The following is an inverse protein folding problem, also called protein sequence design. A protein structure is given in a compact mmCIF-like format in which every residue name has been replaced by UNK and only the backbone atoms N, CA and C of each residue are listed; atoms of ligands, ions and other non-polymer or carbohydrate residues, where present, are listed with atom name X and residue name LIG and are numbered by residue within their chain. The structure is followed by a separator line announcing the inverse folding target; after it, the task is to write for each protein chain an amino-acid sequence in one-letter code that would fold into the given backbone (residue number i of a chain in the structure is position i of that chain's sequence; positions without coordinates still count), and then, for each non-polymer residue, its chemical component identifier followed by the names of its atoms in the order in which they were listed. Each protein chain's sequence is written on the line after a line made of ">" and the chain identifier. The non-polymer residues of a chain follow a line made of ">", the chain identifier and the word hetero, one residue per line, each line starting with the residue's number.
data_IF_384662981639
#
_entry.id   IF_384662981639
#
_cell.length_a   1.000
_cell.length_b   1.000
_cell.length_c   1.000
_cell.angle_alpha   90.00
_cell.angle_beta   90.00
_cell.angle_gamma   90.00
#
_symmetry.space_group_name_H-M   'P 1'
#
loop_
_entity.id
_entity.type
_entity.pdbx_description
1 polymer ?
#
# COMPACT_ATOMS: atom_id res chain seq x y z
N UNK A 1 -20.37 -13.65 -10.99
CA UNK A 1 -19.45 -12.39 -10.91
C UNK A 1 -19.91 -11.41 -9.61
N UNK A 2 -18.77 -11.35 -8.54
CA UNK A 2 -19.29 -10.21 -7.20
C UNK A 2 -18.54 -9.39 -7.50
N UNK A 3 -19.37 -7.72 -7.47
CA UNK A 3 -18.02 -6.84 -6.96
C UNK A 3 -18.22 -6.17 -6.09
N UNK A 4 -16.94 -6.31 -5.87
CA UNK A 4 -16.60 -5.48 -4.32
C UNK A 4 -15.94 -4.11 -4.72
N UNK A 5 -16.71 -3.15 -4.65
CA UNK A 5 -16.79 -1.80 -4.89
C UNK A 5 -15.76 -0.91 -4.36
N UNK A 6 -15.37 -0.83 -3.52
CA UNK A 6 -14.54 -0.40 -2.31
C UNK A 6 -12.84 -0.96 -2.57
N UNK A 7 -13.06 -2.10 -2.72
CA UNK A 7 -11.80 -3.15 -3.55
C UNK A 7 -11.17 -2.42 -5.11
N UNK A 8 -12.04 -2.23 -5.71
CA UNK A 8 -11.96 -2.51 -7.09
C UNK A 8 -11.82 -3.42 -7.66
N UNK A 9 -12.45 -4.44 -7.52
CA UNK A 9 -12.25 -5.50 -7.93
C UNK A 9 -13.30 -6.76 -7.94
N UNK A 10 -13.36 -7.75 -8.86
CA UNK A 10 -14.41 -8.21 -9.31
C UNK A 10 -13.72 -10.43 -8.80
N UNK A 11 -14.73 -10.49 -8.54
CA UNK A 11 -14.67 -11.98 -7.70
C UNK A 11 -15.62 -12.80 -8.83
N UNK A 12 -14.82 -13.78 -9.36
CA UNK A 12 -15.54 -14.96 -9.94
C UNK A 12 -15.95 -16.18 -9.33
N UNK A 13 -16.78 -16.51 -9.03
CA UNK A 13 -17.15 -17.75 -8.09
C UNK A 13 -17.25 -18.77 -9.35
N UNK A 14 -16.96 -20.26 -9.11
CA UNK A 14 -18.01 -21.31 -9.54
C UNK A 14 -19.01 -21.93 -8.42
N UNK A 15 -19.98 -21.38 -9.21
CA UNK A 15 -21.34 -21.75 -8.09
C UNK A 15 -22.15 -23.12 -8.73
N UNK A 16 -21.37 -24.03 -8.99
CA UNK A 16 -21.88 -25.53 -9.65
C UNK A 16 -22.40 -26.51 -8.36
N UNK A 17 -22.23 -26.14 -6.80
CA UNK A 17 -22.75 -26.52 -6.24
C UNK A 17 -23.42 -25.19 -5.09
N UNK A 18 -24.12 -24.77 -5.46
CA UNK A 18 -24.62 -23.40 -4.81
C UNK A 18 -24.21 -23.19 -3.80
N UNK A 19 -24.50 -24.28 -2.62
CA UNK A 19 -24.44 -24.59 -1.41
C UNK A 19 -22.72 -24.32 -0.85
N UNK A 20 -22.07 -24.19 -1.57
CA UNK A 20 -20.24 -23.88 -1.62
C UNK A 20 -20.07 -23.25 -2.74
N UNK A 21 -20.14 -21.76 -2.89
CA UNK A 21 -19.73 -21.22 -4.15
C UNK A 21 -17.88 -21.22 -3.95
N UNK A 22 -17.13 -21.86 -4.85
CA UNK A 22 -15.56 -21.35 -4.65
C UNK A 22 -14.92 -20.59 -5.45
N UNK A 23 -14.16 -19.71 -5.15
CA UNK A 23 -14.12 -18.71 -5.17
C UNK A 23 -12.56 -19.12 -6.46
N UNK A 24 -12.79 -18.63 -7.85
CA UNK A 24 -12.21 -19.27 -8.60
C UNK A 24 -10.57 -17.92 -8.83
N UNK A 25 -11.34 -16.72 -9.15
CA UNK A 25 -10.70 -15.47 -9.47
C UNK A 25 -10.34 -14.33 -9.29
N UNK A 26 -9.55 -13.48 -8.68
CA UNK A 26 -9.95 -12.19 -8.37
C UNK A 26 -9.73 -11.16 -9.72
N UNK A 27 -10.21 -10.50 -10.26
CA UNK A 27 -10.08 -9.47 -11.63
C UNK A 27 -9.76 -8.35 -10.67
N UNK A 28 -9.28 -7.40 -11.58
CA UNK A 28 -9.07 -5.81 -11.16
C UNK A 28 -9.63 -5.44 -11.73
N UNK A 29 -10.19 -3.95 -11.31
CA UNK A 29 -11.44 -3.36 -11.90
C UNK A 29 -11.22 -1.70 -11.49
N UNK A 30 -11.99 -1.19 -12.43
CA UNK A 30 -12.02 0.06 -12.08
C UNK A 30 -12.28 0.40 -10.22
N UNK A 31 -12.79 2.07 -9.94
CA UNK A 31 -12.95 2.10 -8.75
C UNK A 31 -14.84 2.04 -8.80
N UNK A 32 -15.23 1.68 -8.15
CA UNK A 32 -16.44 1.41 -7.86
C UNK A 32 -17.42 0.37 -8.53
N UNK A 33 -17.01 -1.38 -8.45
CA UNK A 33 -17.71 -2.29 -9.80
C UNK A 33 -18.85 -2.39 -8.93
N UNK A 34 -20.09 -2.39 -10.00
CA UNK A 34 -21.55 -2.16 -9.41
C UNK A 34 -21.96 -3.45 -10.43
N UNK A 35 -22.28 -2.49 -11.25
CA UNK A 35 -23.14 -3.64 -12.60
C UNK A 35 -22.50 -4.49 -13.04
N UNK A 36 -22.61 -5.29 -13.79
CA UNK A 36 -21.85 -6.58 -14.18
C UNK A 36 -23.41 -6.78 -15.85
N UNK A 37 -22.68 -7.24 -17.11
CA UNK A 37 -23.37 -7.79 -17.82
C UNK A 37 -22.59 -8.94 -18.74
N UNK A 38 -22.86 -9.88 -18.53
CA UNK A 38 -21.92 -11.04 -19.24
C UNK A 38 -22.61 -11.32 -20.67
N UNK A 39 -21.40 -11.71 -21.75
CA UNK A 39 -21.83 -11.82 -23.30
C UNK A 39 -21.23 -12.66 -23.60
N UNK A 40 -21.81 -14.34 -23.53
CA UNK A 40 -21.03 -15.50 -23.24
C UNK A 40 -20.45 -15.95 -24.64
N UNK A 41 -21.79 -15.70 -25.64
CA UNK A 41 -21.17 -15.45 -27.05
C UNK A 41 -19.81 -14.70 -27.85
N UNK A 42 -19.77 -14.20 -27.04
CA UNK A 42 -18.05 -13.03 -27.71
C UNK A 42 -17.09 -14.08 -26.13
N UNK A 43 -17.31 -14.34 -25.28
CA UNK A 43 -16.74 -14.86 -24.04
C UNK A 43 -15.94 -13.48 -23.16
N UNK A 44 -16.96 -12.39 -23.29
CA UNK A 44 -16.94 -11.36 -22.33
C UNK A 44 -17.48 -11.20 -21.46
N UNK A 45 -17.48 -10.46 -20.10
CA UNK A 45 -17.93 -9.74 -19.15
C UNK A 45 -17.51 -8.32 -19.14
N UNK A 46 -18.54 -7.55 -19.02
CA UNK A 46 -18.00 -5.99 -18.57
C UNK A 46 -18.57 -5.76 -17.13
N UNK A 47 -17.94 -4.81 -16.30
CA UNK A 47 -18.05 -4.36 -15.52
C UNK A 47 -18.16 -2.56 -15.59
N UNK A 48 -19.46 -2.09 -14.64
CA UNK A 48 -19.45 -0.52 -14.72
C UNK A 48 -19.14 -0.12 -13.45
N UNK A 49 -17.74 1.09 -13.80
CA UNK A 49 -17.32 1.41 -12.38
C UNK A 49 -17.52 2.55 -12.30
N UNK A 50 -18.85 3.23 -11.40
CA UNK A 50 -19.16 4.04 -10.83
C UNK A 50 -18.25 5.42 -10.49
N UNK A 51 -17.30 5.01 -9.69
CA UNK A 51 -16.98 6.12 -9.44
C UNK A 51 -16.39 7.62 -10.63
N UNK A 52 -16.46 8.57 -9.90
CA UNK A 52 -16.30 10.09 -10.94
C UNK A 52 -15.72 10.82 -10.26
N UNK A 53 -13.91 11.17 -10.08
CA UNK A 53 -13.46 11.41 -8.99
C UNK A 53 -13.40 13.30 -10.10
N UNK A 54 -14.20 13.39 -11.12
CA UNK A 54 -13.96 14.46 -11.73
C UNK A 54 -14.30 15.88 -11.36
N UNK A 55 -15.15 16.04 -10.03
CA UNK A 55 -15.63 16.71 -9.35
C UNK A 55 -14.83 18.33 -9.78
N UNK A 56 -13.77 18.54 -9.66
CA UNK A 56 -12.80 19.24 -9.33
C UNK A 56 -11.47 19.74 -10.36
N UNK A 57 -11.31 18.83 -10.78
CA UNK A 57 -9.65 19.02 -11.32
C UNK A 57 -10.10 17.72 -12.71
N UNK A 58 -9.43 17.38 -13.91
CA UNK A 58 -9.35 16.44 -15.42
C UNK A 58 -8.67 15.26 -14.41
N UNK A 59 -9.63 14.16 -14.11
CA UNK A 59 -9.32 13.02 -13.30
C UNK A 59 -10.33 11.62 -13.79
N UNK A 60 -10.04 10.92 -12.78
CA UNK A 60 -10.37 9.75 -13.58
C UNK A 60 -12.47 9.65 -13.20
N UNK A 61 -12.87 9.59 -14.50
CA UNK A 61 -14.30 9.64 -14.70
C UNK A 61 -14.79 8.34 -14.32
N UNK A 62 -16.22 7.83 -14.24
CA UNK A 62 -17.08 6.60 -14.23
C UNK A 62 -16.42 6.19 -15.81
N UNK A 63 -16.45 4.71 -15.85
CA UNK A 63 -15.81 4.29 -17.40
C UNK A 63 -16.21 2.32 -16.87
N UNK A 64 -15.92 1.82 -18.07
CA UNK A 64 -16.32 0.55 -18.07
C UNK A 64 -15.03 -0.57 -18.38
N UNK A 65 -15.45 -1.36 -17.53
CA UNK A 65 -14.26 -2.42 -17.67
C UNK A 65 -14.25 -3.79 -18.32
N UNK A 66 -14.30 -3.89 -18.95
CA UNK A 66 -13.96 -5.33 -20.13
C UNK A 66 -13.00 -6.25 -20.13
N UNK A 67 -13.64 -6.98 -19.71
CA UNK A 67 -12.68 -8.83 -19.28
C UNK A 67 -13.23 -9.34 -21.11
N UNK A 68 -11.76 -10.71 -21.26
CA UNK A 68 -12.14 -11.71 -22.12
C UNK A 68 -11.40 -12.66 -21.65
N UNK A 69 -12.73 -13.42 -21.97
CA UNK A 69 -11.93 -15.06 -21.68
C UNK A 69 -10.98 -15.47 -22.48
N UNK A 70 -9.56 -15.72 -21.84
CA UNK A 70 -8.68 -16.35 -22.57
C UNK A 70 -7.78 -17.49 -22.75
N UNK A 71 -7.69 -18.04 -23.03
CA UNK A 71 -6.08 -19.56 -22.54
C UNK A 71 -5.08 -19.21 -22.19
N UNK A 72 -5.27 -18.38 -21.10
CA UNK A 72 -4.12 -17.85 -20.18
C UNK A 72 -4.01 -18.02 -18.51
N UNK A 73 -2.73 -17.80 -17.76
CA UNK A 73 -2.77 -17.70 -16.46
C UNK A 73 -3.74 -16.96 -15.72
N UNK A 74 -5.20 -17.67 -15.11
CA UNK A 74 -6.19 -16.27 -14.70
C UNK A 74 -6.00 -16.10 -13.20
N UNK A 75 -4.93 -15.24 -13.24
CA UNK A 75 -4.20 -14.96 -11.88
C UNK A 75 -4.17 -13.48 -11.61
N UNK A 76 -4.78 -12.76 -10.93
CA UNK A 76 -4.94 -11.29 -10.40
C UNK A 76 -3.49 -11.37 -9.22
N UNK A 77 -2.43 -10.93 -9.27
CA UNK A 77 -1.48 -11.14 -8.34
C UNK A 77 -1.93 -10.13 -7.04
N UNK A 78 -2.11 -11.01 -6.15
CA UNK A 78 -2.96 -10.59 -4.36
C UNK A 78 -1.72 -11.13 -3.38
N UNK A 79 -2.11 -10.25 -2.27
CA UNK A 79 -0.66 -11.31 -0.98
C UNK A 79 -1.76 -11.76 -0.38
N UNK A 80 -1.12 -12.92 0.44
CA UNK A 80 -1.83 -13.73 1.39
C UNK A 80 -0.69 -13.44 2.59
N UNK A 81 -1.67 -14.12 4.01
CA UNK A 81 -0.66 -14.24 5.28
C UNK A 81 -0.84 -16.21 5.28
N UNK A 82 -1.37 -16.46 4.91
CA UNK A 82 -1.89 -17.76 5.27
C UNK A 82 -0.90 -19.05 5.03
N UNK A 83 0.51 -18.75 5.36
CA UNK A 83 1.22 -20.04 5.20
C UNK A 83 1.59 -20.52 6.92
N UNK A 84 0.41 -20.19 7.97
CA UNK A 84 -0.21 -21.14 9.11
C UNK A 84 1.00 -21.01 10.17
N UNK A 85 2.01 -20.33 10.40
CA UNK A 85 2.75 -20.18 11.97
C UNK A 85 2.27 -19.05 12.56
N UNK A 86 2.09 -17.60 11.58
CA UNK A 86 1.33 -16.66 12.47
C UNK A 86 0.79 -15.97 11.75
N UNK A 87 -0.16 -15.36 12.56
CA UNK A 87 -1.49 -14.15 11.89
C UNK A 87 -0.81 -12.93 12.02
N UNK A 88 -0.53 -12.63 10.87
CA UNK A 88 0.24 -11.07 11.01
C UNK A 88 -0.89 -10.14 9.92
N UNK A 89 -1.85 -9.25 11.40
CA UNK A 89 -2.60 -8.48 10.26
C UNK A 89 -1.86 -7.05 9.66
N UNK A 90 -2.57 -6.91 8.55
CA UNK A 90 -2.26 -5.65 7.62
C UNK A 90 -2.80 -5.08 6.88
N UNK A 91 -2.61 -3.91 6.23
CA UNK A 91 -3.23 -3.05 5.70
C UNK A 91 -2.92 -1.57 5.16
N UNK A 92 -3.85 -0.90 4.83
CA UNK A 92 -3.22 0.47 4.21
C UNK A 92 -1.62 0.34 4.10
N UNK A 93 -1.07 -0.78 2.95
CA UNK A 93 -0.09 -0.50 2.78
C UNK A 93 0.38 0.93 1.87
N UNK A 94 0.97 1.81 1.79
CA UNK A 94 1.69 3.04 1.27
C UNK A 94 2.73 2.92 0.74
N UNK A 95 3.61 2.70 1.39
CA UNK A 95 5.05 2.59 0.83
C UNK A 95 5.47 1.28 0.58
N UNK A 96 6.32 0.56 -0.51
CA UNK A 96 7.19 -0.55 -0.84
C UNK A 96 8.45 -0.46 -1.48
N UNK A 97 9.44 -1.07 -0.96
CA UNK A 97 10.59 -1.42 -1.57
C UNK A 97 11.35 -2.73 -1.86
N UNK A 98 11.74 -3.19 -3.42
CA UNK A 98 12.22 -4.41 -3.38
C UNK A 98 13.58 -4.30 -2.89
N UNK A 99 13.91 -5.61 -1.68
CA UNK A 99 15.03 -5.87 -0.97
C UNK A 99 16.00 -6.25 -2.40
N UNK A 100 17.48 -6.28 -1.89
CA UNK A 100 18.66 -6.95 -2.66
C UNK A 100 18.11 -8.61 -2.48
N UNK A 101 17.70 -9.34 -1.27
CA UNK A 101 17.75 -10.34 -1.40
C UNK A 101 16.11 -11.25 -2.20
N UNK A 102 15.48 -10.08 -3.06
CA UNK A 102 14.44 -10.68 -3.68
C UNK A 102 13.30 -10.28 -3.22
N UNK A 103 13.01 -10.17 -1.54
CA UNK A 103 11.34 -10.03 -1.01
C UNK A 103 11.05 -8.07 -1.18
N UNK A 104 10.04 -8.05 -1.22
CA UNK A 104 9.65 -7.24 -0.85
C UNK A 104 9.26 -6.38 0.66
N UNK A 105 9.53 -5.38 0.99
CA UNK A 105 9.57 -4.70 2.37
C UNK A 105 8.33 -3.49 2.03
N UNK A 106 7.02 -3.92 2.87
CA UNK A 106 6.41 -2.27 2.78
C UNK A 106 6.22 -2.19 4.03
N UNK A 107 5.06 -0.65 4.62
CA UNK A 107 4.88 -0.14 5.25
C UNK A 107 3.56 -0.03 5.25
N UNK A 108 2.57 0.29 6.35
CA UNK A 108 1.33 0.95 6.27
C UNK A 108 1.46 2.29 7.01
N UNK A 109 0.34 2.82 6.18
CA UNK A 109 -0.51 4.16 6.69
C UNK A 109 -0.95 4.21 8.15
N UNK A 110 -0.55 5.32 9.02
CA UNK A 110 -1.58 5.27 10.36
C UNK A 110 -2.52 5.23 9.79
N UNK A 111 -3.50 5.40 8.80
CA UNK A 111 -4.81 4.97 9.31
C UNK A 111 -5.19 3.72 9.33
N UNK A 112 -4.33 3.13 9.50
CA UNK A 112 -4.21 1.47 9.63
C UNK A 112 -4.68 1.31 10.55
N UNK A 113 -4.48 2.20 11.80
CA UNK A 113 -4.37 2.64 12.98
C UNK A 113 -4.10 1.45 14.34
N UNK A 114 -2.90 0.88 13.59
CA UNK A 114 -2.14 -0.47 14.07
C UNK A 114 -0.82 0.06 14.40
N UNK A 115 0.07 -1.08 15.24
CA UNK A 115 1.76 -0.38 15.37
C UNK A 115 2.66 -0.44 13.84
N UNK A 116 3.25 0.62 14.02
CA UNK A 116 3.99 1.29 12.72
C UNK A 116 4.59 0.15 12.34
N UNK A 117 4.93 -0.80 10.86
CA UNK A 117 5.55 -2.28 10.96
C UNK A 117 5.97 -2.18 9.21
N UNK A 118 7.35 -2.57 9.06
CA UNK A 118 7.75 -3.27 8.12
C UNK A 118 6.56 -4.63 7.69
N UNK A 119 6.52 -4.69 6.48
CA UNK A 119 5.92 -6.38 6.63
C UNK A 119 7.01 -6.93 5.32
N UNK A 120 7.14 -8.08 5.56
CA UNK A 120 8.14 -8.75 4.90
C UNK A 120 7.25 -9.67 3.85
N UNK A 121 7.16 -9.71 2.65
CA UNK A 121 6.55 -10.10 1.56
C UNK A 121 7.51 -10.71 0.79
N UNK A 122 7.15 -12.62 0.27
CA UNK A 122 7.73 -13.38 -0.75
C UNK A 122 7.09 -12.75 -1.75
N UNK A 123 7.41 -12.07 -3.11
CA UNK A 123 6.73 -12.45 -4.38
C UNK A 123 7.41 -13.65 -5.22
N UNK A 124 7.68 -14.68 -4.71
CA UNK A 124 8.02 -16.04 -5.64
C UNK A 124 6.95 -16.87 -5.53
N UNK A 125 6.07 -16.84 -5.36
CA UNK A 125 4.74 -17.62 -5.17
C UNK A 125 3.59 -16.75 -5.71
N UNK A 126 2.48 -17.09 -6.18
CA UNK A 126 1.42 -16.62 -6.33
C UNK A 126 0.22 -17.51 -6.33
N UNK A 127 -0.29 -16.93 -4.85
CA UNK A 127 -0.16 -15.32 -4.80
C UNK A 127 1.02 -15.18 -3.86
N UNK A 128 0.88 -13.64 -4.03
CA UNK A 128 2.85 -13.66 -3.13
C UNK A 128 2.39 -13.53 -1.47
N UNK A 129 3.05 -14.35 -0.70
CA UNK A 129 3.31 -14.64 0.62
C UNK A 129 3.92 -13.21 1.46
N UNK A 130 3.01 -13.12 2.66
CA UNK A 130 3.27 -11.81 3.61
C UNK A 130 3.91 -12.90 4.69
N UNK A 131 5.29 -12.93 4.83
CA UNK A 131 5.81 -13.89 5.75
C UNK A 131 6.11 -13.76 6.97
N UNK A 132 6.45 -12.45 7.50
CA UNK A 132 6.20 -11.48 8.53
C UNK A 132 6.05 -10.09 8.87
N UNK A 133 6.26 -9.63 10.11
CA UNK A 133 6.14 -8.33 10.52
C UNK A 133 7.14 -8.23 11.02
N UNK A 134 7.91 -6.88 10.96
CA UNK A 134 8.85 -6.16 11.94
C UNK A 134 8.55 -4.79 12.25
N UNK A 135 8.26 -4.81 13.85
CA UNK A 135 7.84 -3.71 14.40
C UNK A 135 9.26 -2.86 14.58
N UNK A 136 7.91 -1.43 14.63
CA UNK A 136 9.52 -0.59 14.83
C UNK A 136 9.37 -0.04 15.95
N UNK A 137 10.50 0.10 16.48
CA UNK A 137 10.33 0.65 17.85
C UNK A 137 11.58 1.82 18.42
N UNK A 138 11.30 2.52 19.36
CA UNK A 138 12.25 3.60 19.33
C UNK A 138 12.58 2.76 20.97
N UNK A 139 13.49 3.26 21.39
CA UNK A 139 14.11 2.41 22.95
C UNK A 139 13.65 1.12 22.92
N UNK A 140 13.52 -0.06 22.18
CA UNK A 140 12.87 -1.09 22.59
C UNK A 140 11.27 -1.29 22.59
N UNK A 141 10.36 0.63 22.50
CA UNK A 141 9.18 0.73 22.73
C UNK A 141 8.74 0.77 21.56
N UNK A 142 7.61 -0.05 21.11
CA UNK A 142 6.94 0.54 20.07
C UNK A 142 6.46 1.80 19.70
N UNK A 143 6.58 2.41 18.37
CA UNK A 143 7.04 4.00 17.74
C UNK A 143 5.15 4.18 17.64
N UNK A 144 4.32 4.41 18.35
CA UNK A 144 3.32 4.65 18.04
C UNK A 144 2.76 5.96 17.35
N UNK A 145 3.56 7.04 17.29
CA UNK A 145 3.84 8.49 16.73
C UNK A 145 4.15 8.70 15.28
N UNK A 146 4.42 7.16 14.73
CA UNK A 146 4.83 7.03 13.04
C UNK A 146 3.54 7.24 12.27
N UNK A 147 3.31 7.98 11.13
CA UNK A 147 2.29 7.54 9.80
C UNK A 147 3.44 7.80 8.53
N UNK A 148 3.51 5.92 8.98
CA UNK A 148 4.20 5.83 7.91
C UNK A 148 4.32 5.81 6.03
N UNK A 149 4.55 6.75 5.25
CA UNK A 149 4.18 7.04 3.56
C UNK A 149 5.28 6.06 2.74
N UNK A 150 6.28 6.20 2.74
CA UNK A 150 7.33 5.56 2.09
C UNK A 150 8.59 5.15 3.13
N UNK A 151 9.26 4.34 1.84
CA UNK A 151 10.50 3.08 2.61
C UNK A 151 11.18 3.09 1.51
N UNK A 152 12.83 2.98 1.93
CA UNK A 152 14.20 2.48 0.84
C UNK A 152 14.99 1.60 1.81
N UNK A 153 15.75 1.14 1.23
CA UNK A 153 16.74 0.41 1.84
C UNK A 153 17.85 1.36 2.17
N UNK A 154 18.55 1.19 3.11
CA UNK A 154 19.92 1.54 3.41
C UNK A 154 21.11 1.21 2.45
N UNK A 155 21.16 -0.28 2.25
CA UNK A 155 21.87 -0.80 1.43
C UNK A 155 22.84 -1.77 2.50
N UNK A 156 22.52 -1.67 3.95
CA UNK A 156 23.21 -2.67 5.02
C UNK A 156 22.10 -3.22 5.57
N UNK A 157 20.46 -3.06 4.81
CA UNK A 157 20.10 -4.35 5.09
C UNK A 157 18.65 -3.45 6.45
N UNK A 158 19.03 -2.37 6.77
CA UNK A 158 18.06 -1.46 7.43
C UNK A 158 17.71 -0.50 6.14
N UNK A 159 16.82 0.48 6.93
CA UNK A 159 15.54 1.21 5.91
C UNK A 159 16.06 2.75 6.08
N UNK A 160 15.41 3.55 5.37
CA UNK A 160 14.75 5.04 5.50
C UNK A 160 13.25 4.68 5.21
N UNK A 161 12.53 5.20 6.41
CA UNK A 161 11.15 5.67 6.44
C UNK A 161 10.75 7.00 6.16
N UNK A 162 10.03 7.42 5.48
CA UNK A 162 9.35 9.11 5.35
C UNK A 162 8.22 8.90 5.75
N UNK A 163 7.84 10.28 7.02
CA UNK A 163 6.71 10.04 7.76
C UNK A 163 5.62 11.45 7.11
N UNK A 164 4.62 11.43 6.96
CA UNK A 164 3.67 12.67 7.11
C UNK A 164 3.66 13.81 8.62
N UNK A 165 4.80 13.11 9.80
CA UNK A 165 4.17 13.67 10.86
C UNK A 165 2.78 13.09 11.48
N UNK A 166 2.65 13.81 12.45
CA UNK A 166 1.27 14.08 13.13
C UNK A 166 0.08 15.48 13.01
N UNK A 167 -0.66 15.14 12.10
CA UNK A 167 -1.48 16.32 12.25
C UNK A 167 -2.09 16.83 13.29
N UNK A 168 -2.16 16.87 14.47
CA UNK A 168 -2.44 17.62 15.66
C UNK A 168 -1.36 17.72 16.59
N UNK A 169 -0.11 17.29 16.21
CA UNK A 169 0.82 17.17 17.01
C UNK A 169 1.92 17.89 15.92
N UNK A 170 2.23 18.41 15.67
CA UNK A 170 2.88 18.66 14.34
C UNK A 170 4.36 19.37 15.58
N UNK A 171 3.86 19.97 16.06
CA UNK A 171 5.61 20.83 16.98
C UNK A 171 5.93 19.36 17.78
N UNK A 172 5.64 18.29 17.88
CA UNK A 172 6.23 17.32 18.67
C UNK A 172 6.75 16.18 17.81
N UNK A 173 5.98 15.94 16.69
CA UNK A 173 6.00 14.74 15.46
C UNK A 173 5.82 15.55 13.94
N UNK A 174 6.92 16.30 13.97
CA UNK A 174 6.70 16.79 12.09
C UNK A 174 7.19 16.02 11.44
N UNK A 175 6.77 16.05 10.03
CA UNK A 175 7.45 15.29 8.88
C UNK A 175 8.78 14.80 9.15
N UNK A 176 9.20 13.60 9.30
CA UNK A 176 10.52 13.25 9.14
C UNK A 176 10.66 11.92 8.55
N UNK A 177 12.10 11.89 8.28
CA UNK A 177 12.59 10.68 7.84
C UNK A 177 13.36 9.93 8.98
N UNK A 178 13.44 8.57 9.45
CA UNK A 178 13.65 8.11 10.29
C UNK A 178 14.42 6.94 9.68
N UNK A 179 15.56 6.43 9.95
CA UNK A 179 16.53 5.31 9.91
C UNK A 179 16.24 4.14 10.98
N UNK A 180 15.89 3.46 10.04
CA UNK A 180 15.49 1.52 10.93
C UNK A 180 16.58 0.66 10.65
N UNK A 181 17.14 0.09 11.63
CA UNK A 181 17.32 -1.36 12.14
C UNK A 181 16.81 -2.18 10.97
N UNK A 182 17.49 -3.52 10.20
CA UNK A 182 17.20 -4.93 10.12
C UNK A 182 15.58 -5.42 10.97
N UNK A 183 16.24 -5.08 12.14
CA UNK A 183 15.31 -5.56 13.18
C UNK A 183 14.29 -4.34 13.97
N UNK A 184 13.90 -3.48 12.91
CA UNK A 184 13.06 -2.26 13.65
C UNK A 184 13.03 -1.64 14.84
N UNK A 185 14.35 -1.47 15.09
CA UNK A 185 15.08 -0.28 15.89
C UNK A 185 14.81 1.07 15.33
N UNK A 186 14.74 2.35 15.51
CA UNK A 186 14.91 3.48 14.97
C UNK A 186 16.02 3.63 15.59
N UNK A 187 17.41 3.94 14.63
CA UNK A 187 18.72 4.55 14.96
C UNK A 187 19.12 6.08 14.55
N UNK A 188 18.31 6.68 13.53
CA UNK A 188 18.15 8.13 13.58
C UNK A 188 16.94 8.76 12.84
N UNK A 189 16.42 10.04 13.53
CA UNK A 189 15.38 10.59 13.40
C UNK A 189 16.11 11.84 12.64
N UNK A 190 16.15 12.17 11.25
CA UNK A 190 16.54 12.93 10.14
C UNK A 190 15.17 14.01 9.89
N UNK A 191 15.28 15.17 10.11
CA UNK A 191 14.55 16.30 10.31
C UNK A 191 14.97 17.53 9.13
N UNK A 192 13.85 17.66 8.69
CA UNK A 192 14.28 19.30 7.83
C UNK A 192 14.54 20.30 8.52
N UNK A 193 15.72 21.07 8.01
CA UNK A 193 15.67 22.54 8.40
C UNK A 193 14.79 23.44 9.34
N UNK A 194 14.63 23.56 10.62
CA UNK A 194 13.60 24.52 11.01
C UNK A 194 13.26 26.02 10.37
N UNK A 195 13.60 26.17 9.35
CA UNK A 195 12.90 27.21 8.19
C UNK A 195 11.93 26.52 7.29
N UNK A 196 12.15 25.27 7.25
CA UNK A 196 11.36 24.52 6.40
C UNK A 196 10.30 24.14 7.26
N UNK A 197 10.64 23.18 8.14
CA UNK A 197 9.39 23.25 8.94
C UNK A 197 8.32 23.89 9.70
N UNK A 198 8.80 25.28 10.10
CA UNK A 198 8.24 26.63 10.24
C UNK A 198 6.58 26.58 9.09
N UNK A 199 6.58 25.65 8.06
CA UNK A 199 5.67 25.97 7.18
C UNK A 199 4.88 24.56 6.68
N UNK A 200 5.48 23.51 7.62
CA UNK A 200 4.92 22.17 7.47
C UNK A 200 3.43 22.07 8.09
N UNK A 201 2.84 21.40 7.32
CA UNK A 201 1.27 20.72 7.02
C UNK A 201 1.49 19.36 6.89
N UNK A 202 0.07 19.13 7.17
CA UNK A 202 0.17 17.51 6.17
C UNK A 202 -0.90 17.78 5.76
N UNK A 203 -1.02 17.45 3.89
CA UNK A 203 0.08 16.07 3.86
C UNK A 203 1.28 16.64 4.16
N UNK A 204 2.40 15.39 4.72
CA UNK A 204 3.72 15.65 4.69
C UNK A 204 4.79 14.98 3.60
N UNK A 205 5.82 14.25 3.97
CA UNK A 205 6.66 12.87 3.15
C UNK A 205 5.86 12.23 2.94
N UNK A 206 5.75 11.54 1.58
CA UNK A 206 5.09 10.29 0.65
C UNK A 206 6.00 9.65 0.54
N UNK A 207 6.45 9.62 -0.54
CA UNK A 207 7.65 8.52 -0.93
C UNK A 207 8.88 8.94 -1.13
N UNK A 208 10.22 7.59 -0.74
CA UNK A 208 11.32 8.02 -0.77
C UNK A 208 12.11 7.05 -1.14
N UNK A 209 13.09 7.28 -1.85
CA UNK A 209 14.28 6.33 -2.85
C UNK A 209 15.40 7.12 -2.66
N UNK A 210 16.39 6.45 -2.34
CA UNK A 210 17.68 6.14 -2.28
C UNK A 210 18.81 5.85 -3.66
N UNK A 211 19.66 7.20 -3.87
CA UNK A 211 20.36 6.75 -4.83
C UNK A 211 22.26 7.22 -4.15
N UNK A 212 22.85 6.29 -4.31
CA UNK A 212 24.20 6.44 -3.38
C UNK A 212 24.08 6.74 -2.21
N UNK A 213 24.51 8.21 -1.67
CA UNK A 213 24.35 8.77 -0.36
C UNK A 213 23.19 9.48 -0.37
N UNK A 214 22.52 9.66 -1.32
CA UNK A 214 21.56 10.84 -1.35
C UNK A 214 20.32 10.15 -0.96
N UNK A 215 19.40 10.56 -0.43
CA UNK A 215 17.89 10.72 0.02
C UNK A 215 17.06 11.51 -0.93
N UNK A 216 16.18 10.78 -1.74
CA UNK A 216 15.27 11.78 -2.61
C UNK A 216 13.74 11.40 -2.31
N UNK A 217 12.97 12.57 -1.49
CA UNK A 217 11.76 12.88 -0.83
C UNK A 217 10.99 13.41 -1.64
N UNK A 218 9.32 12.32 -2.07
CA UNK A 218 8.50 13.37 -2.33
C UNK A 218 7.56 13.76 -1.40
N UNK A 219 7.15 15.08 -1.64
CA UNK A 219 6.44 15.88 -0.81
C UNK A 219 5.31 15.48 -1.23
N UNK A 220 3.60 15.45 -0.77
CA UNK A 220 2.18 15.42 -1.21
C UNK A 220 1.63 16.75 -1.84
N UNK A 221 1.60 17.70 -1.11
CA UNK A 221 1.65 19.42 -1.24
C UNK A 221 2.77 20.19 -1.04
N UNK A 222 2.74 21.19 -1.10
CA UNK A 222 3.61 22.16 -1.29
C UNK A 222 3.38 23.15 0.23
N UNK A 223 4.58 23.51 1.28
CA UNK A 223 4.41 24.11 2.22
C UNK A 223 4.36 25.75 2.35
N UNK A 224 3.55 26.27 2.75
CA UNK A 224 3.92 27.70 2.29
C UNK A 224 2.05 28.11 1.49
N UNK A 225 2.73 29.66 1.03
CA UNK A 225 1.75 30.17 0.56
C UNK A 225 1.96 30.46 -0.98
N UNK A 226 2.38 29.28 -1.28
CA UNK A 226 2.77 29.34 -3.27
C UNK A 226 2.20 28.29 -3.51
#
# INVERSE_FOLDING_TARGET
>A
FVGAERAGIVAVYDITELNQPLLTQLLPSGIGPEGFVAIPERGLIASANEKDYNKKEPGLSSHVTIYQLQDAPASYPHLTNENGLEFVSWGAISGMVAGDDGKIYAVNDGTFKTQPRIYVIDPSSSPALLERAIDIKLDGKTALFMDQEGITTDGNGGFYISTEGIKKKLDEHPPAIYHVSSDGEILEKITPPPSYLNYAKNPGFEGITRNGDILYIAQQKPWGDD
#
